data_IF_548806108874
#
_entry.id   IF_548806108874
#
_cell.length_a   1.000
_cell.length_b   1.000
_cell.length_c   1.000
_cell.angle_alpha   90.00
_cell.angle_beta   90.00
_cell.angle_gamma   90.00
#
_symmetry.space_group_name_H-M   'P 1'
#
loop_
_entity.id
_entity.type
_entity.pdbx_description
1 polymer ?
#
# COMPACT_ATOMS: atom_id res chain seq x y z
N UNK A 1 58.50 15.52 34.50
CA UNK A 1 58.11 14.39 34.07
C UNK A 1 56.72 15.15 33.82
N UNK A 2 56.21 15.32 32.56
CA UNK A 2 55.46 15.72 32.25
C UNK A 2 54.65 14.64 31.06
N UNK A 3 53.48 14.54 31.48
CA UNK A 3 52.34 14.17 30.42
C UNK A 3 51.37 14.61 29.28
N UNK A 4 51.84 14.38 28.24
CA UNK A 4 50.89 15.24 27.33
C UNK A 4 49.84 14.58 26.82
N UNK A 5 49.03 15.85 26.86
CA UNK A 5 47.51 14.78 26.65
C UNK A 5 46.75 14.19 25.48
N UNK A 6 46.22 13.42 25.58
CA UNK A 6 45.84 12.43 24.46
C UNK A 6 45.39 12.67 23.30
N UNK A 7 45.21 12.31 22.06
CA UNK A 7 44.55 12.52 20.95
C UNK A 7 43.13 12.53 21.02
N UNK A 8 41.85 13.28 21.32
CA UNK A 8 39.95 13.40 20.81
C UNK A 8 40.01 12.31 19.75
N UNK A 9 39.16 11.00 19.89
CA UNK A 9 38.86 10.29 18.74
C UNK A 9 37.82 10.92 17.61
N UNK A 10 38.58 10.26 16.88
CA UNK A 10 37.97 10.84 15.16
C UNK A 10 36.40 10.63 15.09
N UNK A 11 35.82 12.04 15.48
CA UNK A 11 34.51 11.76 15.42
C UNK A 11 33.72 11.19 13.71
N UNK A 12 33.04 9.98 13.91
CA UNK A 12 32.45 9.11 12.81
C UNK A 12 31.02 10.65 12.55
N UNK A 13 30.93 10.18 10.64
CA UNK A 13 30.27 11.00 10.16
C UNK A 13 28.85 11.54 10.75
N UNK A 14 28.45 12.20 10.94
CA UNK A 14 26.53 12.29 11.53
C UNK A 14 25.72 11.35 10.39
N UNK A 15 24.31 11.23 11.10
CA UNK A 15 23.44 10.62 10.16
C UNK A 15 22.88 11.55 9.15
N UNK A 16 22.33 10.94 8.01
CA UNK A 16 21.66 11.89 7.22
C UNK A 16 20.31 13.06 7.64
N UNK A 17 19.71 12.61 8.46
CA UNK A 17 18.59 13.44 9.37
C UNK A 17 19.76 14.84 9.93
N UNK A 18 21.09 14.63 9.97
CA UNK A 18 21.78 15.32 10.84
C UNK A 18 23.12 16.06 9.94
N UNK A 19 22.52 16.21 8.65
CA UNK A 19 24.19 16.38 7.84
C UNK A 19 23.41 17.33 6.30
N UNK A 20 23.78 18.57 6.95
CA UNK A 20 23.36 19.33 5.43
C UNK A 20 24.29 20.81 5.75
N UNK A 21 25.34 20.99 6.82
CA UNK A 21 26.19 22.40 7.14
C UNK A 21 27.52 21.88 6.74
N UNK A 22 28.09 21.82 5.77
CA UNK A 22 29.18 21.90 5.10
C UNK A 22 29.26 22.27 3.79
N UNK A 23 29.70 23.59 3.02
CA UNK A 23 29.92 23.98 1.50
C UNK A 23 28.55 23.33 0.41
N UNK A 24 27.75 24.11 1.23
CA UNK A 24 26.60 24.63 0.39
C UNK A 24 26.56 26.45 0.39
N UNK A 25 27.09 26.91 -0.22
CA UNK A 25 26.77 28.71 -0.57
C UNK A 25 25.46 28.53 -0.51
N UNK A 26 25.02 29.77 0.19
CA UNK A 26 23.93 29.93 0.33
C UNK A 26 22.87 29.87 -1.14
N UNK A 27 22.28 29.08 -1.49
CA UNK A 27 21.42 29.17 -2.39
C UNK A 27 20.24 30.36 -2.15
N UNK A 28 20.65 31.16 -3.26
CA UNK A 28 19.69 32.94 -3.38
C UNK A 28 17.79 32.34 -3.14
N UNK A 29 17.59 33.29 -2.22
CA UNK A 29 15.58 33.07 -1.70
C UNK A 29 15.27 32.27 -3.33
N UNK A 30 15.58 33.05 -4.65
CA UNK A 30 15.22 32.77 -5.96
C UNK A 30 15.66 31.16 -6.39
N UNK A 31 17.15 30.76 -5.64
CA UNK A 31 17.45 29.12 -6.53
C UNK A 31 16.97 28.42 -5.60
N UNK A 32 16.40 28.68 -4.22
CA UNK A 32 15.45 28.00 -3.33
C UNK A 32 14.03 28.12 -3.73
N UNK A 33 13.35 29.02 -4.26
CA UNK A 33 12.04 29.00 -4.85
C UNK A 33 12.07 28.30 -5.74
N UNK A 34 13.11 28.17 -6.68
CA UNK A 34 13.14 27.07 -7.86
C UNK A 34 13.07 25.30 -7.67
N UNK A 35 13.90 25.28 -6.61
CA UNK A 35 13.88 24.13 -6.51
C UNK A 35 12.98 23.35 -5.83
N UNK A 36 12.14 24.60 -4.50
CA UNK A 36 10.93 23.99 -3.86
C UNK A 36 9.62 24.15 -5.09
N UNK A 37 10.17 24.53 -6.38
CA UNK A 37 8.44 24.87 -7.14
C UNK A 37 8.52 23.07 -7.78
N UNK A 38 9.97 22.89 -8.44
CA UNK A 38 10.45 21.90 -8.98
C UNK A 38 10.18 20.57 -8.07
N UNK A 39 10.59 20.32 -6.54
CA UNK A 39 10.06 19.54 -6.04
C UNK A 39 8.34 19.12 -5.99
N UNK A 40 7.68 19.91 -6.00
CA UNK A 40 5.71 20.14 -5.98
C UNK A 40 5.54 19.71 -6.64
N UNK A 41 5.90 20.18 -8.12
CA UNK A 41 5.63 19.61 -9.65
C UNK A 41 6.22 17.91 -9.62
N UNK A 42 7.41 17.75 -9.24
CA UNK A 42 8.09 15.97 -9.25
C UNK A 42 6.64 15.48 -8.29
N UNK A 43 6.63 15.66 -6.86
CA UNK A 43 5.28 15.09 -5.98
C UNK A 43 3.59 14.86 -6.60
N UNK A 44 3.51 16.43 -7.36
CA UNK A 44 2.26 16.31 -8.08
C UNK A 44 2.28 15.05 -9.33
N UNK A 45 3.32 14.99 -9.88
CA UNK A 45 3.53 14.09 -10.62
C UNK A 45 3.33 12.49 -10.59
N UNK A 46 3.97 12.42 -9.41
CA UNK A 46 4.22 11.18 -8.64
C UNK A 46 2.58 10.83 -8.14
N UNK A 47 1.91 11.71 -7.76
CA UNK A 47 0.51 11.32 -7.10
C UNK A 47 -0.65 11.21 -8.06
N UNK A 48 -0.43 11.68 -9.48
CA UNK A 48 -1.21 11.78 -10.80
C UNK A 48 -0.84 10.18 -11.34
N UNK A 49 0.22 9.89 -11.13
CA UNK A 49 0.89 8.35 -11.70
C UNK A 49 0.12 7.42 -10.31
N UNK A 50 0.74 7.73 -9.58
CA UNK A 50 -0.22 6.67 -8.43
C UNK A 50 -1.83 6.37 -8.72
N UNK A 51 -2.94 7.45 -8.86
CA UNK A 51 -3.95 7.65 -9.44
C UNK A 51 -4.34 6.86 -10.67
N UNK A 52 -3.50 7.44 -11.06
CA UNK A 52 -3.50 6.08 -12.83
C UNK A 52 -3.63 4.72 -12.36
N UNK A 53 -2.24 4.17 -12.48
CA UNK A 53 -1.82 3.05 -11.61
C UNK A 53 -3.74 2.09 -10.98
N UNK A 54 -3.52 3.08 -9.55
CA UNK A 54 -4.83 2.39 -8.69
C UNK A 54 -5.97 2.39 -10.11
N UNK A 55 -6.70 3.45 -10.38
CA UNK A 55 -7.87 3.09 -11.42
C UNK A 55 -7.90 2.37 -12.32
N UNK A 56 -6.25 2.09 -13.22
CA UNK A 56 -6.23 0.73 -13.98
C UNK A 56 -6.53 -0.59 -13.45
N UNK A 57 -6.11 -0.65 -11.91
CA UNK A 57 -5.74 -1.96 -11.15
C UNK A 57 -7.46 -2.29 -11.09
N UNK A 58 -8.05 -1.00 -10.05
CA UNK A 58 -9.41 -1.07 -9.99
C UNK A 58 -10.17 -1.76 -11.28
N UNK A 59 -10.26 -0.92 -12.36
CA UNK A 59 -10.26 -1.36 -13.84
C UNK A 59 -10.36 -3.19 -14.48
N UNK A 60 -8.89 -3.26 -14.14
CA UNK A 60 -8.40 -4.82 -14.14
C UNK A 60 -9.20 -5.94 -13.25
N UNK A 61 -9.31 -5.71 -12.00
CA UNK A 61 -10.23 -6.51 -10.76
C UNK A 61 -11.69 -6.65 -11.82
N UNK A 62 -12.20 -5.43 -11.93
CA UNK A 62 -13.79 -5.43 -12.45
C UNK A 62 -13.63 -6.13 -13.34
N UNK A 63 -13.01 -6.30 -15.16
CA UNK A 63 -13.43 -6.96 -15.77
C UNK A 63 -12.78 -8.38 -15.38
N UNK A 64 -11.84 -8.68 -14.41
CA UNK A 64 -11.48 -9.85 -14.28
C UNK A 64 -12.63 -10.94 -13.41
N UNK A 65 -13.54 -10.00 -12.27
CA UNK A 65 -14.71 -10.53 -11.91
C UNK A 65 -15.93 -10.64 -13.43
N UNK A 66 -15.93 -9.76 -14.20
CA UNK A 66 -16.89 -9.97 -15.48
C UNK A 66 -16.46 -11.00 -16.17
N UNK A 67 -14.95 -11.49 -16.27
CA UNK A 67 -14.65 -12.58 -16.70
C UNK A 67 -15.41 -13.89 -16.41
N UNK A 68 -15.12 -13.74 -14.69
CA UNK A 68 -15.92 -14.59 -13.92
C UNK A 68 -17.24 -15.38 -14.29
N UNK A 69 -18.02 -14.15 -14.46
CA UNK A 69 -18.99 -14.11 -14.47
C UNK A 69 -19.30 -14.95 -15.85
N UNK A 70 -18.86 -14.57 -16.96
CA UNK A 70 -19.47 -15.14 -18.23
C UNK A 70 -18.93 -17.34 -17.95
N UNK A 71 -17.96 -17.02 -17.45
CA UNK A 71 -17.25 -18.72 -16.71
C UNK A 71 -18.41 -19.20 -16.30
N UNK A 72 -18.75 -18.55 -15.19
CA UNK A 72 -20.39 -19.03 -14.78
C UNK A 72 -21.16 -19.68 -15.20
N UNK A 73 -21.47 -18.42 -16.32
CA UNK A 73 -23.03 -18.99 -17.03
C UNK A 73 -22.71 -19.36 -18.24
N UNK A 74 -21.37 -19.87 -18.89
CA UNK A 74 -20.94 -20.37 -19.98
C UNK A 74 -20.90 -21.95 -19.54
N UNK A 75 -21.43 -22.67 -18.61
CA UNK A 75 -20.59 -24.32 -18.51
C UNK A 75 -19.32 -24.17 -18.53
N UNK A 76 -18.79 -23.31 -18.82
CA UNK A 76 -17.01 -23.03 -18.66
C UNK A 76 -15.80 -23.72 -17.71
N UNK A 77 -17.01 -23.60 -16.44
CA UNK A 77 -16.29 -23.64 -14.80
C UNK A 77 -14.98 -24.63 -15.09
N UNK A 78 -13.87 -24.70 -14.57
CA UNK A 78 -13.08 -25.38 -14.50
C UNK A 78 -13.07 -26.39 -13.76
N UNK A 79 -13.33 -27.33 -13.60
CA UNK A 79 -13.73 -28.53 -12.33
C UNK A 79 -12.63 -28.31 -11.45
N UNK A 80 -12.79 -28.06 -10.30
CA UNK A 80 -12.36 -27.76 -8.83
C UNK A 80 -11.91 -26.69 -8.82
N UNK A 81 -11.97 -25.48 -9.61
CA UNK A 81 -11.82 -24.07 -8.91
C UNK A 81 -13.35 -23.88 -8.29
N UNK A 82 -13.44 -22.92 -7.27
CA UNK A 82 -14.54 -22.51 -6.77
C UNK A 82 -14.56 -20.86 -7.62
N UNK A 83 -15.51 -20.55 -8.40
CA UNK A 83 -15.51 -19.21 -9.07
C UNK A 83 -16.11 -18.14 -8.27
N UNK A 84 -17.11 -19.14 -7.63
CA UNK A 84 -18.03 -18.04 -6.64
C UNK A 84 -16.50 -17.18 -5.02
N UNK A 85 -16.24 -18.43 -5.16
CA UNK A 85 -14.78 -17.85 -3.72
C UNK A 85 -14.07 -16.84 -4.67
N UNK A 86 -13.10 -17.17 -5.56
CA UNK A 86 -12.57 -16.49 -6.30
C UNK A 86 -13.08 -15.04 -6.77
N UNK A 87 -14.09 -14.53 -7.18
CA UNK A 87 -15.01 -13.71 -7.25
C UNK A 87 -15.12 -12.51 -6.09
N UNK A 88 -15.48 -13.68 -4.97
CA UNK A 88 -15.60 -12.43 -3.30
C UNK A 88 -14.33 -12.09 -2.98
N UNK A 89 -13.45 -12.89 -3.14
CA UNK A 89 -11.78 -12.40 -3.24
C UNK A 89 -11.63 -11.18 -4.19
N UNK A 90 -12.17 -11.44 -4.71
CA UNK A 90 -11.34 -9.85 -5.85
C UNK A 90 -12.50 -8.61 -5.03
N UNK A 91 -14.06 -8.89 -4.91
CA UNK A 91 -14.47 -7.53 -4.46
C UNK A 91 -14.19 -7.41 -3.43
N UNK A 92 -13.52 -8.20 -2.35
CA UNK A 92 -12.86 -8.06 -1.23
C UNK A 92 -11.45 -7.31 -1.22
N UNK A 93 -10.62 -7.63 -2.23
CA UNK A 93 -9.84 -6.94 -2.97
C UNK A 93 -9.95 -5.46 -3.32
N UNK A 94 -10.79 -5.10 -4.12
CA UNK A 94 -11.68 -3.48 -4.45
C UNK A 94 -11.62 -3.27 -3.37
N UNK A 95 -12.36 -3.44 -2.26
CA UNK A 95 -12.85 -2.70 -1.01
C UNK A 95 -12.05 -2.31 -0.33
N UNK A 96 -10.77 -3.52 -0.15
CA UNK A 96 -9.20 -2.92 0.26
C UNK A 96 -8.62 -1.66 -0.29
N UNK A 97 -8.74 -1.82 -1.13
CA UNK A 97 -8.27 -0.70 -2.56
C UNK A 97 -8.52 0.70 -1.97
N UNK A 98 -10.10 0.62 -2.31
CA UNK A 98 -10.68 1.69 -1.93
C UNK A 98 -10.87 2.52 -0.42
N UNK A 99 -10.80 1.81 0.79
CA UNK A 99 -10.21 1.79 1.65
C UNK A 99 -8.66 2.78 1.74
N UNK A 100 -7.58 2.14 1.33
CA UNK A 100 -6.80 2.21 1.42
C UNK A 100 -6.58 4.01 0.52
N UNK A 101 -7.19 4.13 -0.64
CA UNK A 101 -7.43 5.63 -1.06
C UNK A 101 -7.85 6.33 -0.14
N UNK A 102 -9.10 6.27 0.90
CA UNK A 102 -9.58 7.14 1.70
C UNK A 102 -9.10 7.35 3.07
N UNK A 103 -7.89 6.00 3.42
CA UNK A 103 -7.02 6.69 4.22
C UNK A 103 -5.35 7.40 3.79
N UNK A 104 -5.61 7.42 2.55
CA UNK A 104 -4.66 8.11 2.38
C UNK A 104 -4.81 9.96 2.16
N UNK A 105 -6.41 9.93 1.51
CA UNK A 105 -7.16 10.90 1.71
C UNK A 105 -7.48 11.80 3.04
N UNK A 106 -7.65 11.00 3.96
CA UNK A 106 -7.86 11.06 5.42
C UNK A 106 -5.90 11.50 5.93
N UNK A 107 -5.05 10.51 5.32
CA UNK A 107 -3.63 11.54 5.86
C UNK A 107 -3.37 12.86 5.38
N UNK A 108 -3.71 13.58 4.58
CA UNK A 108 -3.97 14.74 3.74
C UNK A 108 -4.45 15.62 4.65
N UNK A 109 -5.59 15.19 5.69
CA UNK A 109 -6.14 16.26 6.69
C UNK A 109 -5.29 16.85 7.55
N UNK A 110 -6.19 17.86 8.41
CA UNK A 110 -5.35 18.41 9.42
C UNK A 110 -5.57 17.53 10.73
N UNK A 111 -4.49 17.17 11.54
CA UNK A 111 -4.57 15.74 12.96
C UNK A 111 -5.80 16.63 13.58
N UNK A 112 -6.40 15.75 14.30
CA UNK A 112 -7.33 16.09 15.38
C UNK A 112 -8.16 14.78 15.58
N UNK A 113 -9.16 14.80 16.74
CA UNK A 113 -9.68 13.68 16.94
C UNK A 113 -10.27 12.87 15.86
N UNK A 114 -11.42 13.73 15.22
CA UNK A 114 -12.01 12.93 14.25
C UNK A 114 -10.80 12.45 13.23
N UNK A 115 -9.87 12.82 12.33
CA UNK A 115 -9.31 12.31 11.66
C UNK A 115 -8.73 10.60 12.06
N UNK A 116 -8.66 10.92 13.82
CA UNK A 116 -7.91 9.53 14.32
C UNK A 116 -8.89 8.22 14.42
N UNK A 117 -10.40 8.79 15.10
CA UNK A 117 -11.89 8.14 14.58
C UNK A 117 -11.98 7.77 13.13
N UNK A 118 -11.80 8.63 12.04
CA UNK A 118 -11.80 7.84 11.11
C UNK A 118 -11.16 7.17 10.26
N UNK A 119 -9.61 7.01 10.76
CA UNK A 119 -8.51 6.17 10.27
C UNK A 119 -8.93 5.01 10.84
N UNK A 120 -8.98 4.90 12.13
CA UNK A 120 -9.60 3.57 13.34
C UNK A 120 -10.50 3.00 12.25
N UNK A 121 -11.89 3.18 12.19
CA UNK A 121 -12.79 3.01 11.71
C UNK A 121 -11.90 2.48 10.66
N UNK A 122 -11.71 2.78 9.75
CA UNK A 122 -11.24 2.24 8.25
C UNK A 122 -10.33 1.25 8.74
N UNK A 123 -9.77 1.13 9.12
CA UNK A 123 -8.73 -0.10 9.84
C UNK A 123 -9.47 -1.46 10.04
N UNK A 124 -10.81 -0.75 11.35
CA UNK A 124 -11.21 -1.70 11.41
C UNK A 124 -12.02 -2.30 10.53
N UNK A 125 -12.92 -1.47 9.18
CA UNK A 125 -13.37 -1.96 7.65
C UNK A 125 -12.14 -2.95 7.45
N UNK A 126 -10.61 -2.87 7.28
CA UNK A 126 -9.69 -3.44 6.84
C UNK A 126 -9.38 -4.80 7.17
N UNK A 127 -9.15 -5.39 8.60
CA UNK A 127 -9.72 -6.27 9.14
C UNK A 127 -10.97 -7.12 8.98
N UNK A 128 -11.70 -6.57 9.22
CA UNK A 128 -13.51 -7.05 8.57
C UNK A 128 -12.68 -7.82 6.93
N UNK A 129 -12.65 -7.23 6.47
CA UNK A 129 -12.32 -7.32 5.20
C UNK A 129 -11.46 -8.71 5.10
N UNK A 130 -10.52 -8.52 5.26
CA UNK A 130 -9.39 -9.71 5.78
C UNK A 130 -10.43 -10.68 6.13
N UNK A 131 -10.72 -11.23 7.35
CA UNK A 131 -11.47 -11.90 7.58
C UNK A 131 -12.79 -12.57 6.72
N UNK A 132 -13.11 -11.64 5.60
CA UNK A 132 -13.86 -12.22 4.62
C UNK A 132 -13.13 -12.71 3.39
N UNK A 133 -12.06 -13.36 3.30
CA UNK A 133 -11.13 -13.92 2.10
C UNK A 133 -11.49 -15.61 2.40
N UNK A 134 -11.48 -16.26 1.42
CA UNK A 134 -12.12 -17.51 1.09
C UNK A 134 -10.91 -18.08 0.85
N UNK A 135 -10.41 -19.19 1.06
CA UNK A 135 -9.16 -19.98 1.09
C UNK A 135 -9.53 -21.39 0.41
N UNK A 136 -11.00 -21.49 0.38
CA UNK A 136 -12.04 -22.83 -0.39
C UNK A 136 -12.13 -22.64 -1.82
N UNK A 137 -10.47 -21.94 -2.42
CA UNK A 137 -10.70 -21.43 -4.15
C UNK A 137 -10.21 -22.85 -4.76
N UNK A 138 -9.72 -23.78 -3.89
CA UNK A 138 -9.06 -24.88 -4.85
C UNK A 138 -9.97 -26.10 -3.72
N UNK A 139 -9.89 -27.29 -4.70
CA UNK A 139 -10.32 -29.18 -4.43
C UNK A 139 -10.29 -28.73 -2.80
N UNK A 140 -10.97 -28.59 -1.85
CA UNK A 140 -10.99 -29.86 -0.86
C UNK A 140 -10.86 -31.17 -1.16
N UNK A 141 -9.53 -31.94 -1.26
CA UNK A 141 -9.03 -33.14 -1.23
C UNK A 141 -10.17 -33.73 -0.50
N UNK A 142 -11.11 -34.87 -1.09
CA UNK A 142 -12.03 -35.92 -0.16
C UNK A 142 -11.04 -36.07 1.01
N UNK A 143 -10.87 -36.65 2.36
CA UNK A 143 -10.82 -36.87 3.21
C UNK A 143 -10.58 -38.65 2.55
N UNK A 144 -10.46 -39.12 2.00
CA UNK A 144 -10.61 -40.89 1.68
C UNK A 144 -9.47 -41.32 2.62
N UNK A 145 -9.50 -41.25 4.03
CA UNK A 145 -8.90 -42.49 5.10
C UNK A 145 -9.93 -42.48 5.28
N UNK A 146 -9.90 -44.32 5.44
CA UNK A 146 -10.49 -44.92 6.95
C UNK A 146 -11.67 -45.67 6.14
N UNK A 147 -11.54 -46.42 5.64
CA UNK A 147 -12.51 -47.85 5.98
C UNK A 147 -11.83 -49.44 4.94
N UNK A 148 -11.23 -49.81 5.94
CA UNK A 148 -10.43 -51.04 5.54
C UNK A 148 -11.25 -52.07 6.03
N UNK A 149 -11.49 -52.90 4.88
CA UNK A 149 -12.17 -54.24 4.71
C UNK A 149 -10.97 -55.25 5.27
#
# INVERSE_FOLDING_TARGET
RSPAPAAAPAYEAPPPWLGGGADAAPATLEQAKAQAAEAADQSRRALADLQARSQANEAGIRASIARLDELQAGDGAAAGVNLDALRGNLEVALRMQRITQEVQALSLQPAGAARTAAMRAKVDELNQLQGQLRYDVGVDAPATGSGAE
#
